data_IF_121790394051
#
_entry.id   IF_121790394051
#
_cell.length_a   1.000
_cell.length_b   1.000
_cell.length_c   1.000
_cell.angle_alpha   90.00
_cell.angle_beta   90.00
_cell.angle_gamma   90.00
#
_symmetry.space_group_name_H-M   'P 1'
#
loop_
_entity.id
_entity.type
_entity.pdbx_description
1 polymer ?
#
# COMPACT_ATOMS: atom_id res chain seq x y z
N UNK A 1 -19.28 -12.84 13.96
CA UNK A 1 -18.39 -11.83 13.56
C UNK A 1 -19.15 -10.88 12.79
N UNK A 2 -20.21 -11.06 12.02
CA UNK A 2 -20.93 -9.75 11.26
C UNK A 2 -20.89 -8.85 11.81
N UNK A 3 -21.23 -8.77 13.21
CA UNK A 3 -21.43 -7.41 14.04
C UNK A 3 -19.73 -6.20 14.35
N UNK A 4 -19.05 -7.13 14.61
CA UNK A 4 -17.59 -7.00 14.53
C UNK A 4 -16.96 -6.37 13.30
N UNK A 5 -16.84 -6.75 12.09
CA UNK A 5 -16.69 -6.49 10.64
C UNK A 5 -17.84 -4.91 10.48
N UNK A 6 -19.13 -5.03 10.68
CA UNK A 6 -19.70 -3.68 10.64
C UNK A 6 -19.66 -2.43 10.90
N UNK A 7 -18.70 -2.62 12.43
CA UNK A 7 -18.51 -1.51 13.34
C UNK A 7 -16.74 -1.52 13.23
N UNK A 8 -15.73 -2.48 12.77
CA UNK A 8 -14.82 -1.76 12.33
C UNK A 8 -14.55 -1.41 10.80
N UNK A 9 -15.20 -2.12 10.04
CA UNK A 9 -15.47 -1.26 8.90
C UNK A 9 -16.81 0.16 8.68
N UNK A 10 -17.28 0.46 9.94
CA UNK A 10 -18.20 1.51 9.62
C UNK A 10 -17.12 2.82 10.38
N UNK A 11 -16.32 2.03 11.32
CA UNK A 11 -15.14 3.59 11.95
C UNK A 11 -14.01 3.85 10.83
N UNK A 12 -13.14 2.47 10.22
CA UNK A 12 -12.23 3.03 8.84
C UNK A 12 -12.84 3.75 8.07
N UNK A 13 -14.32 3.99 7.78
CA UNK A 13 -15.01 4.49 6.38
C UNK A 13 -15.50 5.93 7.43
N UNK A 14 -15.81 6.16 8.24
CA UNK A 14 -16.12 7.56 8.94
C UNK A 14 -14.98 8.17 9.47
N UNK A 15 -13.79 8.06 9.27
CA UNK A 15 -12.21 8.05 9.94
C UNK A 15 -11.71 8.75 8.38
N UNK A 16 -11.78 7.72 7.52
CA UNK A 16 -11.12 8.07 6.41
C UNK A 16 -12.22 8.73 5.69
N UNK A 17 -13.62 8.88 5.50
CA UNK A 17 -14.44 9.92 4.53
C UNK A 17 -15.03 10.94 5.05
N UNK A 18 -15.41 11.26 6.45
CA UNK A 18 -16.32 11.68 7.05
C UNK A 18 -18.02 11.66 6.67
N UNK A 19 -17.70 10.51 6.05
CA UNK A 19 -19.46 10.07 5.63
C UNK A 19 -20.25 9.14 6.31
N UNK A 20 -21.41 9.45 6.34
CA UNK A 20 -22.54 8.56 7.43
C UNK A 20 -22.48 6.92 7.21
N UNK A 21 -23.05 6.18 8.26
CA UNK A 21 -22.73 4.43 7.83
C UNK A 21 -23.96 3.92 6.69
N UNK A 22 -24.76 4.41 6.38
CA UNK A 22 -25.40 4.01 5.78
C UNK A 22 -25.55 3.46 3.90
N UNK A 23 -23.92 3.88 3.31
CA UNK A 23 -23.83 3.38 1.90
C UNK A 23 -22.89 2.43 1.83
N UNK A 24 -23.48 0.72 2.05
CA UNK A 24 -23.70 -0.97 1.25
C UNK A 24 -24.75 -1.28 1.27
N UNK A 25 -25.79 -0.87 0.47
CA UNK A 25 -26.78 -2.73 -0.06
C UNK A 25 -25.92 -3.12 -1.13
N UNK A 26 -25.39 -4.15 -0.92
CA UNK A 26 -24.61 -4.94 -1.97
C UNK A 26 -26.10 -5.36 -3.17
N UNK A 27 -25.59 -4.48 -4.53
CA UNK A 27 -26.55 -4.99 -5.46
C UNK A 27 -25.75 -6.87 -6.03
N UNK A 28 -26.28 -7.76 -6.19
CA UNK A 28 -26.34 -8.85 -7.28
C UNK A 28 -25.48 -8.45 -8.37
N UNK A 29 -24.06 -8.77 -8.40
CA UNK A 29 -24.12 -8.00 -9.90
C UNK A 29 -23.84 -9.68 -10.49
N UNK A 30 -24.35 -10.47 -11.54
CA UNK A 30 -24.34 -11.08 -12.54
C UNK A 30 -24.18 -10.92 -13.57
N UNK A 31 -22.78 -10.65 -13.59
CA UNK A 31 -21.57 -10.16 -14.97
C UNK A 31 -21.06 -11.72 -15.97
N UNK A 32 -21.35 -11.23 -17.10
CA UNK A 32 -20.60 -12.18 -17.72
C UNK A 32 -18.65 -12.21 -17.63
N UNK A 33 -18.41 -13.38 -18.02
CA UNK A 33 -16.88 -13.90 -17.49
C UNK A 33 -16.13 -13.16 -18.86
N UNK A 34 -15.02 -12.51 -18.77
CA UNK A 34 -13.74 -11.43 -19.49
C UNK A 34 -13.10 -12.29 -20.19
N UNK A 35 -13.08 -12.06 -21.48
CA UNK A 35 -11.80 -12.89 -21.92
C UNK A 35 -10.81 -12.33 -21.98
N UNK A 36 -9.57 -12.05 -21.60
CA UNK A 36 -8.01 -11.46 -22.04
C UNK A 36 -7.99 -11.41 -23.15
N UNK A 37 -7.41 -10.33 -23.86
CA UNK A 37 -7.14 -10.37 -24.96
C UNK A 37 -5.61 -9.49 -24.62
N UNK A 38 -4.69 -10.34 -25.16
CA UNK A 38 -3.01 -10.44 -25.60
C UNK A 38 -2.88 -9.39 -26.07
N UNK A 39 -2.36 -8.27 -25.51
CA UNK A 39 -1.49 -7.25 -25.72
C UNK A 39 -0.12 -7.65 -26.62
N UNK A 40 0.18 -7.62 -27.62
CA UNK A 40 1.44 -7.77 -28.29
C UNK A 40 2.66 -6.96 -27.83
N UNK A 41 3.71 -7.03 -26.77
CA UNK A 41 4.48 -5.88 -26.87
C UNK A 41 5.89 -6.26 -27.79
N UNK A 42 5.97 -5.25 -28.76
CA UNK A 42 7.03 -4.89 -29.20
C UNK A 42 8.02 -4.56 -28.14
N UNK A 43 9.36 -4.47 -28.74
CA UNK A 43 10.20 -3.96 -27.83
C UNK A 43 10.70 -2.54 -27.92
N UNK A 44 10.72 -1.57 -27.02
CA UNK A 44 11.32 0.05 -27.12
C UNK A 44 12.50 -0.08 -27.74
N UNK A 45 13.15 0.81 -28.50
CA UNK A 45 14.48 0.72 -28.76
C UNK A 45 15.02 1.83 -27.76
N UNK A 46 15.98 1.63 -27.14
CA UNK A 46 16.41 2.50 -25.90
C UNK A 46 17.81 3.75 -26.94
N UNK A 47 17.28 4.72 -27.02
CA UNK A 47 18.01 5.76 -27.96
C UNK A 47 19.40 5.95 -27.11
N UNK A 48 20.31 5.51 -26.42
CA UNK A 48 21.59 6.41 -25.80
C UNK A 48 21.69 7.29 -27.01
N UNK A 49 21.80 8.76 -26.02
CA UNK A 49 22.30 9.76 -26.93
C UNK A 49 23.66 10.39 -26.60
N UNK A 50 25.12 9.94 -26.88
CA UNK A 50 25.47 11.03 -26.20
C UNK A 50 26.20 11.64 -27.47
N UNK A 51 26.21 12.88 -26.14
CA UNK A 51 26.89 14.14 -26.30
C UNK A 51 27.26 14.61 -25.36
N UNK A 52 29.38 14.73 -25.93
CA UNK A 52 29.49 15.64 -26.98
C UNK A 52 30.67 16.78 -26.29
N UNK A 53 31.65 16.66 -25.97
CA UNK A 53 32.93 17.15 -25.32
C UNK A 53 32.88 18.87 -26.09
N UNK A 54 33.16 19.20 -25.25
CA UNK A 54 33.19 20.41 -25.23
C UNK A 54 33.92 21.32 -24.08
N UNK A 55 35.26 21.66 -24.52
CA UNK A 55 36.02 22.34 -22.97
C UNK A 55 35.70 23.97 -22.74
N UNK A 56 35.53 23.91 -21.06
CA UNK A 56 35.45 25.38 -20.59
C UNK A 56 36.61 26.19 -20.81
N UNK A 57 36.29 27.45 -21.40
CA UNK A 57 37.04 28.24 -21.01
C UNK A 57 36.99 28.94 -19.54
N UNK A 58 38.37 29.50 -18.92
CA UNK A 58 38.25 30.08 -17.35
C UNK A 58 37.61 31.84 -17.64
N UNK A 59 37.87 32.51 -17.23
CA UNK A 59 37.17 32.71 -15.83
C UNK A 59 36.11 33.77 -15.67
N UNK A 60 35.15 34.29 -14.79
CA UNK A 60 35.14 35.43 -13.73
C UNK A 60 34.31 34.73 -12.76
N UNK A 61 35.20 35.78 -11.58
CA UNK A 61 34.60 35.59 -10.23
C UNK A 61 33.60 35.27 -10.09
N UNK A 62 32.41 34.26 -9.29
CA UNK A 62 31.09 34.38 -9.72
C UNK A 62 30.69 35.14 -7.96
N UNK A 63 29.95 35.84 -8.18
CA UNK A 63 28.53 36.26 -6.66
C UNK A 63 27.87 34.63 -5.96
N UNK A 64 27.51 34.30 -4.93
CA UNK A 64 27.91 33.04 -4.61
C UNK A 64 26.32 32.21 -5.33
N UNK A 65 26.92 31.05 -5.67
CA UNK A 65 26.86 30.38 -6.52
C UNK A 65 24.99 29.85 -6.59
N UNK A 66 24.19 30.25 -7.54
CA UNK A 66 23.14 30.18 -7.93
C UNK A 66 23.10 28.63 -8.34
N UNK A 67 23.90 27.74 -7.94
CA UNK A 67 24.42 26.23 -8.16
C UNK A 67 23.53 25.33 -6.97
N UNK A 68 23.55 26.29 -5.47
CA UNK A 68 23.24 25.97 -4.33
C UNK A 68 21.52 25.88 -4.62
N UNK A 69 20.99 27.00 -5.21
CA UNK A 69 19.96 26.66 -5.58
C UNK A 69 18.99 25.84 -7.11
N UNK A 70 19.79 25.42 -7.45
CA UNK A 70 19.78 24.78 -8.78
C UNK A 70 19.60 23.26 -8.60
N UNK A 71 20.21 23.15 -7.53
CA UNK A 71 20.73 21.46 -7.39
C UNK A 71 19.29 20.84 -6.14
N UNK A 72 18.42 21.68 -6.11
CA UNK A 72 17.19 21.15 -5.45
C UNK A 72 17.81 20.20 -4.23
N UNK A 73 18.72 20.49 -3.91
CA UNK A 73 19.32 20.02 -2.34
C UNK A 73 18.24 20.72 -1.00
N UNK A 74 16.93 19.68 -0.92
CA UNK A 74 16.26 20.37 -0.22
C UNK A 74 16.61 20.74 0.94
N UNK A 75 16.15 22.13 1.43
CA UNK A 75 16.78 22.62 3.17
C UNK A 75 17.38 21.23 3.97
N UNK A 76 18.24 21.47 4.04
CA UNK A 76 19.45 20.25 4.58
C UNK A 76 18.27 19.92 5.72
N UNK A 77 17.68 18.68 5.79
CA UNK A 77 16.31 18.67 7.23
C UNK A 77 17.52 18.70 8.17
N UNK A 78 16.95 20.02 9.30
CA UNK A 78 17.66 20.59 10.39
C UNK A 78 17.47 19.34 11.04
N UNK A 79 18.60 18.86 11.24
CA UNK A 79 18.87 17.61 12.79
C UNK A 79 17.67 17.28 13.26
N UNK A 80 16.98 16.52 13.37
CA UNK A 80 15.68 16.64 14.29
C UNK A 80 16.17 16.23 16.09
N UNK A 81 15.31 17.18 16.72
CA UNK A 81 16.30 17.37 17.84
C UNK A 81 16.43 16.55 18.38
N UNK A 82 17.46 15.82 18.71
CA UNK A 82 17.13 14.79 19.63
C UNK A 82 16.55 13.81 20.44
N UNK A 83 15.66 12.54 19.68
CA UNK A 83 14.65 11.87 20.47
C UNK A 83 13.67 11.76 20.25
N UNK A 84 12.64 12.42 19.44
CA UNK A 84 11.39 12.23 18.76
C UNK A 84 11.15 11.44 17.90
N UNK A 85 11.74 9.99 19.11
CA UNK A 85 11.65 8.84 18.29
C UNK A 85 9.66 8.66 17.28
N UNK A 86 8.97 9.11 17.97
CA UNK A 86 7.52 9.08 16.72
C UNK A 86 7.11 10.76 15.98
N UNK A 87 8.25 10.84 14.88
CA UNK A 87 8.07 11.85 14.23
C UNK A 87 6.91 11.17 12.78
N UNK A 88 5.81 12.28 12.40
CA UNK A 88 5.06 11.81 11.06
C UNK A 88 5.59 10.38 10.22
N UNK A 89 7.14 10.82 10.03
CA UNK A 89 7.75 9.91 9.04
C UNK A 89 8.36 8.55 9.74
N UNK A 90 8.31 8.63 10.64
CA UNK A 90 8.59 7.43 11.58
C UNK A 90 7.70 6.91 11.88
N UNK A 91 6.80 7.29 12.42
CA UNK A 91 5.28 6.44 12.22
C UNK A 91 4.74 5.57 11.01
N UNK A 92 4.94 6.66 9.38
CA UNK A 92 4.76 6.19 8.50
C UNK A 92 4.89 5.19 7.89
N UNK A 93 7.12 4.80 8.37
CA UNK A 93 7.91 3.88 8.19
C UNK A 93 7.58 3.18 9.01
N UNK A 94 7.71 3.05 10.19
CA UNK A 94 6.66 1.79 11.29
C UNK A 94 5.52 0.92 10.46
N UNK A 95 4.48 1.90 10.21
CA UNK A 95 3.02 1.22 10.20
C UNK A 95 3.60 0.69 8.68
N UNK A 96 3.82 0.62 7.96
CA UNK A 96 4.69 0.23 6.44
C UNK A 96 5.56 -1.04 6.72
N UNK A 97 6.44 -1.58 7.90
CA UNK A 97 7.11 -2.05 8.41
C UNK A 97 5.86 -3.14 8.54
N UNK A 98 5.13 -2.73 9.98
CA UNK A 98 4.31 -3.82 10.60
C UNK A 98 3.52 -4.27 9.38
N UNK A 99 3.17 -3.47 8.73
CA UNK A 99 2.01 -4.00 7.51
C UNK A 99 2.79 -5.36 6.81
N UNK A 100 4.15 -5.03 6.49
CA UNK A 100 4.61 -6.38 5.11
C UNK A 100 4.52 -7.50 6.83
N UNK A 101 5.59 -7.00 7.67
CA UNK A 101 5.48 -8.17 8.90
C UNK A 101 4.34 -9.05 8.61
N UNK A 102 3.04 -8.68 9.67
CA UNK A 102 1.92 -8.76 9.67
C UNK A 102 1.21 -9.53 8.22
N UNK A 103 1.59 -9.17 7.21
CA UNK A 103 1.04 -9.87 6.02
C UNK A 103 1.72 -11.07 5.97
N UNK A 104 3.00 -11.22 5.87
CA UNK A 104 4.13 -12.32 6.24
C UNK A 104 3.69 -12.89 6.89
N UNK A 105 3.57 -12.80 8.52
CA UNK A 105 2.41 -13.46 9.37
C UNK A 105 1.26 -14.67 8.74
N UNK A 106 0.51 -13.52 8.28
CA UNK A 106 -1.03 -13.54 7.97
C UNK A 106 -0.63 -14.81 6.97
N UNK A 107 0.56 -14.78 6.03
CA UNK A 107 0.73 -15.65 4.72
C UNK A 107 0.98 -16.97 5.62
N UNK A 108 1.46 -17.21 6.65
CA UNK A 108 2.43 -18.26 7.34
C UNK A 108 1.10 -18.74 8.07
N UNK A 109 0.31 -18.09 8.51
CA UNK A 109 -0.64 -18.67 9.34
C UNK A 109 -1.55 -19.45 8.72
N UNK A 110 -1.59 -19.98 7.63
CA UNK A 110 -2.56 -20.63 6.74
C UNK A 110 -2.04 -22.43 7.46
N UNK A 111 -3.02 -22.88 8.31
CA UNK A 111 -2.90 -24.04 9.07
C UNK A 111 -2.51 -24.09 10.11
N UNK A 112 -2.74 -22.68 10.83
CA UNK A 112 -2.25 -23.30 12.60
C UNK A 112 -3.51 -22.82 13.26
N UNK A 113 -4.63 -22.19 12.26
CA UNK A 113 -6.09 -22.98 13.00
C UNK A 113 -6.32 -24.26 12.79
N UNK A 114 -5.56 -24.95 13.97
CA UNK A 114 -5.99 -26.15 13.66
C UNK A 114 -7.05 -26.47 14.23
N UNK A 115 -8.16 -27.38 13.12
CA UNK A 115 -9.25 -27.64 13.50
C UNK A 115 -9.59 -27.97 14.62
N UNK A 116 -9.94 -27.08 15.40
CA UNK A 116 -11.07 -28.02 16.86
C UNK A 116 -11.75 -28.55 16.37
N UNK A 117 -11.36 -30.66 16.62
CA UNK A 117 -12.54 -31.47 16.18
C UNK A 117 -13.49 -31.48 16.95
N UNK A 118 -14.60 -30.23 16.74
CA UNK A 118 -15.66 -30.11 16.89
C UNK A 118 -16.66 -31.03 15.82
N UNK A 119 -16.49 -31.90 16.52
CA UNK A 119 -17.55 -32.82 15.35
C UNK A 119 -18.32 -32.69 14.49
N UNK A 120 -19.21 -33.66 13.67
CA UNK A 120 -20.21 -33.50 12.57
C UNK A 120 -21.49 -32.66 13.30
N UNK A 121 -21.39 -31.64 12.19
CA UNK A 121 -22.41 -30.43 12.41
C UNK A 121 -23.37 -30.75 12.22
N UNK A 122 -24.83 -30.31 13.35
CA UNK A 122 -25.77 -31.05 12.71
C UNK A 122 -26.08 -30.29 11.28
N UNK A 123 -27.14 -31.40 10.72
CA UNK A 123 -28.01 -30.77 8.99
C UNK A 123 -28.08 -29.42 9.51
N UNK A 124 -27.73 -28.69 8.70
CA UNK A 124 -27.99 -27.12 8.36
C UNK A 124 -27.51 -25.64 9.43
N UNK A 125 -26.86 -26.76 10.21
CA UNK A 125 -25.51 -25.66 10.76
C UNK A 125 -24.21 -25.20 9.96
N UNK A 126 -24.35 -24.01 9.96
CA UNK A 126 -23.06 -23.16 9.08
C UNK A 126 -22.19 -22.58 10.34
N UNK A 127 -21.04 -23.66 10.15
CA UNK A 127 -19.84 -23.32 11.52
C UNK A 127 -19.70 -21.92 11.23
N UNK A 128 -19.78 -21.24 12.66
CA UNK A 128 -18.98 -20.02 12.55
C UNK A 128 -17.87 -19.68 11.81
N UNK A 129 -17.54 -19.07 11.18
CA UNK A 129 -16.49 -18.87 10.37
C UNK A 129 -15.66 -18.03 11.50
N UNK A 130 -15.41 -18.23 12.60
CA UNK A 130 -14.65 -17.50 13.98
C UNK A 130 -13.26 -17.22 12.88
N UNK A 131 -12.89 -16.28 12.39
CA UNK A 131 -11.93 -16.05 11.27
C UNK A 131 -9.97 -15.89 12.08
N UNK A 132 -9.72 -16.86 12.99
CA UNK A 132 -9.10 -17.13 14.08
C UNK A 132 -7.94 -16.62 14.02
N UNK A 133 -6.81 -17.02 14.02
CA UNK A 133 -5.31 -16.32 13.67
C UNK A 133 -5.26 -15.60 12.41
N UNK A 134 -5.47 -16.38 11.32
CA UNK A 134 -5.41 -15.80 10.20
C UNK A 134 -6.53 -14.49 9.70
N UNK A 135 -7.82 -14.52 10.21
CA UNK A 135 -8.24 -13.67 9.89
C UNK A 135 -7.69 -12.44 10.80
N UNK A 136 -7.53 -12.74 11.89
CA UNK A 136 -7.23 -11.54 13.32
C UNK A 136 -5.75 -10.83 12.32
N UNK A 137 -4.92 -11.36 12.20
CA UNK A 137 -3.89 -11.11 11.47
C UNK A 137 -4.09 -10.09 9.80
N UNK A 138 -4.95 -11.10 9.56
CA UNK A 138 -5.21 -10.05 8.10
C UNK A 138 -5.69 -8.69 7.75
N UNK A 139 -6.82 -8.53 9.23
CA UNK A 139 -7.41 -7.37 9.78
C UNK A 139 -6.34 -6.20 10.18
N UNK A 140 -5.01 -7.05 11.29
CA UNK A 140 -4.40 -5.52 11.68
C UNK A 140 -3.32 -5.48 10.51
N UNK A 141 -2.90 -6.15 9.76
CA UNK A 141 -2.06 -6.24 8.57
C UNK A 141 -2.72 -5.19 7.65
N UNK A 142 -3.85 -5.62 7.29
CA UNK A 142 -4.85 -4.09 6.47
C UNK A 142 -5.01 -2.81 7.14
N UNK A 143 -4.73 -2.89 8.62
CA UNK A 143 -5.42 -1.93 9.49
C UNK A 143 -3.86 -0.95 9.63
N UNK A 144 -2.50 -1.96 9.61
CA UNK A 144 -1.50 -1.18 9.46
C UNK A 144 -1.16 -0.36 8.47
N UNK A 145 -1.64 -1.30 7.10
CA UNK A 145 -1.08 -0.78 5.81
C UNK A 145 -2.18 0.59 5.36
N UNK A 146 -3.50 0.46 5.93
CA UNK A 146 -4.32 1.74 5.99
C UNK A 146 -3.23 2.72 6.31
N UNK A 147 -3.15 3.11 7.83
CA UNK A 147 -2.40 3.53 8.81
C UNK A 147 -1.28 4.03 7.84
N UNK A 148 -0.06 3.38 6.99
CA UNK A 148 0.55 3.78 6.49
C UNK A 148 0.27 4.89 5.64
N UNK A 149 -0.61 4.25 4.62
CA UNK A 149 -1.06 5.51 3.60
C UNK A 149 -1.62 6.67 3.86
N UNK A 150 -2.20 6.64 4.64
CA UNK A 150 -3.05 7.84 5.31
C UNK A 150 -1.15 8.58 5.93
N UNK A 151 -0.71 8.31 6.79
CA UNK A 151 0.03 8.85 7.46
C UNK A 151 1.45 9.35 6.26
N UNK A 152 1.24 8.13 5.11
CA UNK A 152 2.30 8.55 4.04
C UNK A 152 2.02 9.80 3.46
N UNK A 153 0.34 9.70 2.98
CA UNK A 153 -0.39 11.41 2.23
C UNK A 153 -0.23 12.25 3.03
N UNK A 154 -0.26 11.91 4.32
CA UNK A 154 0.01 13.42 5.16
C UNK A 154 1.31 14.25 4.86
N UNK A 155 2.29 13.42 5.47
CA UNK A 155 4.14 13.86 5.18
C UNK A 155 4.22 13.99 3.79
N UNK A 156 4.08 13.33 2.90
CA UNK A 156 4.90 13.00 1.36
C UNK A 156 3.96 14.31 0.22
N UNK A 157 2.40 14.04 1.01
CA UNK A 157 1.98 15.16 -0.44
C UNK A 157 2.59 16.24 -1.14
N UNK A 158 3.37 16.61 -0.78
CA UNK A 158 4.00 17.73 -1.51
C UNK A 158 5.43 16.90 -2.44
N UNK A 159 5.67 15.54 -2.09
CA UNK A 159 6.80 15.08 -3.41
C UNK A 159 5.34 14.01 -4.15
N UNK A 160 4.34 14.32 -4.01
CA UNK A 160 3.28 13.59 -5.43
C UNK A 160 3.21 15.09 -5.81
N UNK A 161 3.16 14.19 -7.61
CA UNK A 161 2.47 15.53 -8.02
C UNK A 161 2.23 15.00 -9.82
N UNK A 162 1.05 15.68 -10.23
CA UNK A 162 0.84 15.39 -11.20
C UNK A 162 1.62 15.80 -12.42
N UNK A 163 2.07 16.58 -11.75
CA UNK A 163 2.87 17.34 -12.95
C UNK A 163 4.41 16.35 -13.55
N UNK A 164 4.35 15.43 -12.32
CA UNK A 164 5.92 14.45 -12.38
C UNK A 164 5.37 12.98 -13.38
N UNK A 165 6.37 12.72 -14.35
CA UNK A 165 6.17 11.37 -14.80
C UNK A 165 5.42 10.17 -14.10
N UNK A 166 4.99 9.55 -14.15
CA UNK A 166 4.59 8.69 -13.73
C UNK A 166 5.72 7.27 -13.23
N UNK A 167 7.08 7.44 -13.91
CA UNK A 167 7.73 6.63 -13.65
C UNK A 167 9.14 7.52 -12.26
N UNK A 168 8.32 8.63 -11.96
CA UNK A 168 8.84 8.91 -10.86
C UNK A 168 9.00 7.92 -9.85
N UNK A 169 10.32 7.50 -9.01
CA UNK A 169 9.80 6.75 -8.09
C UNK A 169 8.94 6.92 -7.04
N UNK A 170 8.53 8.18 -6.46
CA UNK A 170 7.58 8.86 -5.29
C UNK A 170 6.22 8.34 -5.52
N UNK A 171 5.95 8.59 -7.11
CA UNK A 171 4.90 8.65 -7.78
C UNK A 171 4.15 7.03 -8.04
N UNK A 172 5.63 6.14 -8.22
CA UNK A 172 5.24 4.81 -8.16
C UNK A 172 4.95 4.45 -6.58
N UNK A 173 5.81 4.26 -6.27
CA UNK A 173 5.47 4.27 -4.63
C UNK A 173 4.31 4.48 -4.03
N UNK A 174 3.33 5.71 -4.01
CA UNK A 174 2.44 6.34 -3.54
C UNK A 174 1.50 5.19 -4.52
N UNK A 175 1.53 5.03 -5.38
CA UNK A 175 0.33 4.20 -6.63
C UNK A 175 0.52 2.47 -6.12
N UNK A 176 1.77 2.02 -5.83
CA UNK A 176 1.83 0.38 -5.57
C UNK A 176 1.66 0.40 -4.17
N UNK A 177 1.70 1.49 -3.21
CA UNK A 177 1.13 1.18 -1.85
C UNK A 177 -0.14 0.90 -1.32
N UNK A 178 -0.96 2.66 -2.59
CA UNK A 178 -2.19 2.77 -3.18
C UNK A 178 -2.84 0.69 -3.40
N UNK A 179 -2.34 0.56 -4.62
CA UNK A 179 -2.84 -0.48 -4.99
C UNK A 179 -2.58 -1.71 -3.74
N UNK A 180 -2.00 -1.80 -3.66
CA UNK A 180 -1.31 -2.92 -2.30
C UNK A 180 -2.03 -3.07 -1.10
N UNK A 181 -2.28 -1.84 -0.73
CA UNK A 181 -3.55 -1.73 0.61
C UNK A 181 -4.88 -2.12 0.41
N UNK A 182 -5.09 -1.48 -1.26
CA UNK A 182 -6.82 -2.06 -1.54
C UNK A 182 -6.67 -3.22 -1.85
N UNK A 183 -5.63 -3.91 -2.49
CA UNK A 183 -5.06 -5.37 -2.37
C UNK A 183 -5.87 -6.41 -0.96
N UNK A 184 -5.02 -5.83 -0.43
CA UNK A 184 -5.39 -6.53 1.12
C UNK A 184 -6.63 -6.05 1.92
N UNK A 185 -7.19 -4.92 1.75
CA UNK A 185 -8.70 -4.42 2.40
C UNK A 185 -9.38 -5.54 1.73
N UNK A 186 -9.45 -6.10 0.24
CA UNK A 186 -10.19 -6.51 -0.75
C UNK A 186 -9.96 -7.77 -0.14
N UNK A 187 -9.10 -8.23 -0.02
CA UNK A 187 -9.04 -9.69 0.31
C UNK A 187 -9.13 -10.06 1.76
N UNK A 188 -9.08 -8.83 3.19
CA UNK A 188 -10.07 -8.97 4.02
C UNK A 188 -11.75 -9.15 4.33
N UNK A 189 -12.18 -7.95 3.37
CA UNK A 189 -13.56 -8.21 2.81
C UNK A 189 -14.12 -9.33 2.14
N UNK A 190 -13.67 -10.01 1.57
CA UNK A 190 -13.72 -11.82 0.74
C UNK A 190 -13.70 -12.24 2.08
N UNK A 191 -14.05 -12.19 3.19
CA UNK A 191 -13.95 -13.64 4.29
C UNK A 191 -14.78 -14.85 3.54
N UNK A 192 -13.76 -15.96 3.50
CA UNK A 192 -14.85 -16.93 3.54
C UNK A 192 -15.26 -17.18 1.83
N UNK A 193 -14.95 -16.32 0.84
CA UNK A 193 -14.89 -16.67 -0.37
C UNK A 193 -13.48 -17.13 -1.18
N UNK A 194 -14.18 -18.02 -2.22
CA UNK A 194 -12.61 -18.74 -2.62
C UNK A 194 -11.97 -16.91 -3.60
N UNK A 195 -10.56 -17.38 -3.80
CA UNK A 195 -9.79 -16.31 -4.47
C UNK A 195 -8.98 -14.84 -3.63
N UNK A 196 -9.42 -14.59 -2.22
CA UNK A 196 -9.07 -13.67 -1.90
C UNK A 196 -7.68 -13.78 -1.23
N UNK A 197 -6.95 -14.80 -1.51
CA UNK A 197 -5.48 -14.80 -1.35
C UNK A 197 -4.85 -14.54 -2.83
N UNK A 198 -5.74 -14.13 -3.84
CA UNK A 198 -5.19 -13.50 -4.94
C UNK A 198 -4.71 -12.00 -4.60
N UNK A 199 -5.92 -11.21 -4.29
CA UNK A 199 -5.61 -10.03 -3.53
C UNK A 199 -5.19 -9.60 -2.47
N UNK A 200 -4.54 -10.53 -1.51
CA UNK A 200 -3.49 -10.61 -0.57
C UNK A 200 -2.58 -10.67 -0.72
N UNK A 201 -1.98 -11.57 -1.46
CA UNK A 201 -0.66 -11.53 -2.35
C UNK A 201 -0.28 -10.67 -3.15
N UNK A 202 -1.30 -10.21 -4.03
CA UNK A 202 -1.02 -9.09 -5.16
C UNK A 202 -1.01 -8.05 -4.64
N UNK A 203 -1.83 -7.58 -3.54
CA UNK A 203 -1.78 -6.38 -2.54
C UNK A 203 -0.37 -6.18 -1.85
N UNK A 204 -0.05 -7.94 -1.27
CA UNK A 204 1.46 -7.33 -0.62
C UNK A 204 2.88 -7.64 -1.26
N UNK A 205 2.82 -7.84 -2.21
CA UNK A 205 3.51 -7.66 -3.11
C UNK A 205 3.78 -6.38 -3.93
N UNK A 206 2.05 -5.67 -4.19
CA UNK A 206 2.38 -4.77 -4.94
C UNK A 206 3.28 -3.45 -3.52
N UNK A 207 2.98 -3.39 -2.09
CA UNK A 207 2.92 -2.49 -1.20
C UNK A 207 4.34 -2.90 -1.31
N UNK A 208 5.65 -4.09 -1.31
CA UNK A 208 6.99 -4.28 -1.26
C UNK A 208 7.01 -4.15 -2.50
N UNK A 209 6.91 -4.47 -3.53
CA UNK A 209 7.31 -3.03 -4.76
C UNK A 209 7.39 -1.82 -4.47
N UNK A 210 6.61 -1.10 -3.92
CA UNK A 210 6.53 0.21 -3.88
C UNK A 210 7.46 0.79 -2.49
N UNK A 211 7.19 0.05 -1.42
CA UNK A 211 8.65 0.19 -0.52
C UNK A 211 10.01 0.16 -1.13
N UNK A 212 10.15 -0.75 -1.75
CA UNK A 212 11.75 -0.59 -2.10
C UNK A 212 12.29 -0.11 -3.15
N UNK A 213 11.54 1.20 -3.84
CA UNK A 213 11.67 1.86 -4.89
C UNK A 213 11.82 3.43 -4.15
N UNK A 214 11.79 3.07 -2.51
CA UNK A 214 12.03 4.63 -2.04
C UNK A 214 12.71 4.37 -0.42
N UNK A 215 13.62 2.88 -0.55
CA UNK A 215 14.39 3.13 0.41
C UNK A 215 15.82 1.69 -0.35
#
# INVERSE_FOLDING_TARGET
MKAILARTGAALCAVLLGLSPTCWAASPASGPPFAPTVADHSPIPVLLAQAGDAPPTAPPTAPPTAIDQALGHGAAARPDPAGRWLTPNRLHQYLGVAAITLAAATAMSFGLAEEEDEGPLPPGAEREKDGGLHGALAVATTTAAVGAVVTGIAVHHDDVGLGKPLADPDNLHMLLTLVGTAGLATATAMEGDGGHSAFGIGGGLAMLAGIKLTW
#
